data_IF_736986946125
#
_entry.id   IF_736986946125
#
_cell.length_a   1.000
_cell.length_b   1.000
_cell.length_c   1.000
_cell.angle_alpha   90.00
_cell.angle_beta   90.00
_cell.angle_gamma   90.00
#
_symmetry.space_group_name_H-M   'P 1'
#
loop_
_entity.id
_entity.type
_entity.pdbx_description
1 polymer ?
#
# COMPACT_ATOMS: atom_id res chain seq x y z
N UNK A 1 21.11 -76.39 20.55
CA UNK A 1 20.28 -75.72 19.56
C UNK A 1 20.43 -73.89 20.51
N UNK A 2 21.00 -73.27 19.71
CA UNK A 2 21.00 -71.62 20.44
C UNK A 2 20.27 -70.89 19.31
N UNK A 3 18.97 -70.83 19.88
CA UNK A 3 18.04 -70.13 19.17
C UNK A 3 18.41 -68.31 18.75
N UNK A 4 18.89 -67.71 17.76
CA UNK A 4 19.21 -66.46 17.90
C UNK A 4 18.16 -65.41 18.11
N UNK A 5 18.87 -64.85 19.08
CA UNK A 5 17.83 -62.91 19.54
C UNK A 5 17.27 -62.80 18.79
N UNK A 6 15.49 -63.01 18.57
CA UNK A 6 15.34 -61.68 17.40
C UNK A 6 14.91 -60.40 17.97
N UNK A 7 15.71 -59.75 16.97
CA UNK A 7 15.76 -58.07 17.43
C UNK A 7 14.31 -57.81 16.97
N UNK A 8 13.72 -56.99 17.97
CA UNK A 8 12.01 -56.59 17.53
C UNK A 8 12.23 -54.95 16.77
N UNK A 9 12.21 -55.08 16.07
CA UNK A 9 12.25 -53.77 15.49
C UNK A 9 11.72 -52.93 16.07
N UNK A 10 11.78 -51.76 16.58
CA UNK A 10 10.61 -50.85 17.11
C UNK A 10 9.62 -50.79 16.09
N UNK A 11 8.35 -50.92 16.91
CA UNK A 11 6.89 -50.78 16.07
C UNK A 11 6.90 -49.21 15.47
N UNK A 12 6.46 -48.92 14.10
CA UNK A 12 6.49 -47.96 13.61
C UNK A 12 5.18 -46.99 14.18
N UNK A 13 5.27 -45.90 14.49
CA UNK A 13 4.02 -44.65 14.80
C UNK A 13 3.51 -44.65 13.81
N UNK A 14 1.94 -45.43 13.74
CA UNK A 14 1.14 -45.19 12.92
C UNK A 14 -0.10 -43.90 13.03
N UNK A 15 0.02 -43.18 13.80
CA UNK A 15 -0.33 -41.88 14.35
C UNK A 15 -0.30 -41.03 12.75
N UNK A 16 -1.48 -40.46 12.58
CA UNK A 16 -1.62 -39.32 11.48
C UNK A 16 -0.76 -38.18 12.65
N UNK A 17 0.14 -37.49 12.18
CA UNK A 17 0.44 -36.33 12.60
C UNK A 17 -0.44 -35.61 12.44
N UNK A 18 -0.78 -34.91 13.70
CA UNK A 18 -1.47 -33.21 13.62
C UNK A 18 -0.83 -32.15 13.19
N UNK A 19 -1.24 -31.97 11.53
CA UNK A 19 -0.72 -31.00 10.89
C UNK A 19 -1.32 -29.95 11.03
N UNK A 20 -1.01 -28.73 11.33
CA UNK A 20 -1.39 -27.20 11.53
C UNK A 20 -1.96 -26.50 10.53
N UNK A 21 -3.18 -26.45 10.52
CA UNK A 21 -3.83 -25.40 9.51
C UNK A 21 -3.05 -24.85 8.60
N UNK A 22 -2.98 -25.22 7.31
CA UNK A 22 -2.25 -24.19 6.46
C UNK A 22 -2.94 -22.75 5.87
N UNK A 23 -2.37 -21.96 5.79
CA UNK A 23 -2.79 -20.75 5.06
C UNK A 23 -4.06 -21.40 3.60
N UNK A 24 -4.91 -20.35 3.65
CA UNK A 24 -5.72 -20.70 2.59
C UNK A 24 -5.04 -19.95 1.12
N UNK A 25 -4.53 -19.21 1.12
CA UNK A 25 -3.61 -18.24 0.03
C UNK A 25 -2.07 -18.34 0.39
N UNK A 26 -1.28 -18.94 -0.51
CA UNK A 26 0.30 -17.91 -0.63
C UNK A 26 0.37 -16.87 0.57
N UNK A 27 1.26 -17.20 1.04
CA UNK A 27 2.04 -16.44 2.07
C UNK A 27 3.17 -15.20 1.33
N UNK A 28 2.86 -14.85 0.35
CA UNK A 28 3.54 -13.94 -0.02
C UNK A 28 4.02 -13.20 0.74
N UNK A 29 5.10 -12.55 0.19
CA UNK A 29 6.34 -11.97 0.71
C UNK A 29 5.95 -9.68 0.49
N UNK A 30 5.63 -9.15 1.19
CA UNK A 30 5.50 -8.13 1.13
C UNK A 30 6.82 -7.17 0.44
N UNK A 31 6.77 -6.53 -0.39
CA UNK A 31 7.88 -5.47 -1.17
C UNK A 31 8.18 -4.30 -0.17
N UNK A 32 9.48 -4.27 0.38
CA UNK A 32 10.15 -3.37 0.68
C UNK A 32 9.45 -2.80 2.17
N UNK A 33 8.74 -3.43 2.74
CA UNK A 33 8.55 -2.72 4.19
C UNK A 33 9.69 -2.17 4.90
N UNK A 34 9.11 -1.08 5.59
CA UNK A 34 10.44 -0.06 6.61
C UNK A 34 11.45 0.70 5.63
N UNK A 35 10.75 1.05 4.20
CA UNK A 35 11.78 1.62 3.01
C UNK A 35 10.77 2.57 2.57
N UNK A 36 10.71 3.62 1.43
CA UNK A 36 9.89 4.58 1.03
C UNK A 36 9.07 3.72 -0.41
N UNK A 37 10.29 2.63 -0.87
CA UNK A 37 9.57 1.93 -2.01
C UNK A 37 8.97 1.00 -1.41
N UNK A 38 7.93 0.71 -0.30
CA UNK A 38 6.91 -0.46 0.27
C UNK A 38 6.06 -0.22 -0.52
N UNK A 39 5.75 -1.74 -0.79
CA UNK A 39 4.39 -2.02 -1.76
C UNK A 39 3.12 -1.56 -1.27
N UNK A 40 2.38 -0.84 -1.79
CA UNK A 40 0.83 -1.00 -1.54
C UNK A 40 -0.21 -1.96 -1.42
N UNK A 41 -0.73 -1.63 -0.34
CA UNK A 41 -1.85 -2.69 -0.04
C UNK A 41 -2.98 -3.25 -1.34
N UNK A 42 -3.09 -2.49 -2.17
CA UNK A 42 -3.67 -2.64 -3.42
C UNK A 42 -2.58 -3.42 -4.59
N UNK A 43 -1.73 -2.91 -4.46
CA UNK A 43 -0.39 -3.53 -5.20
C UNK A 43 -0.65 -5.30 -4.60
N UNK A 44 -0.38 -5.28 -3.61
CA UNK A 44 -0.19 -6.67 -2.84
C UNK A 44 -1.26 -8.17 -3.41
N UNK A 45 -2.25 -7.22 -3.33
CA UNK A 45 -3.67 -7.83 -3.37
C UNK A 45 -3.54 -8.70 -4.81
N UNK A 46 -3.06 -7.46 -5.86
CA UNK A 46 -2.93 -7.80 -7.43
C UNK A 46 -1.77 -9.28 -7.38
N UNK A 47 -0.78 -8.89 -7.14
CA UNK A 47 0.50 -9.65 -7.00
C UNK A 47 -0.09 -11.10 -6.56
N UNK A 48 -0.77 -11.22 -5.30
CA UNK A 48 -1.36 -12.25 -4.71
C UNK A 48 -1.78 -12.98 -5.40
N UNK A 49 -3.10 -12.34 -6.11
CA UNK A 49 -3.96 -13.01 -7.63
C UNK A 49 -3.39 -13.46 -8.55
N UNK A 50 -1.92 -12.64 -9.23
CA UNK A 50 -1.05 -12.88 -9.65
C UNK A 50 -0.32 -14.92 -9.66
N UNK A 51 -0.07 -14.40 -8.84
CA UNK A 51 0.73 -15.40 -7.68
C UNK A 51 -0.25 -17.13 -7.64
N UNK A 52 -1.56 -16.98 -7.90
CA UNK A 52 -2.44 -17.81 -7.99
C UNK A 52 -2.69 -18.49 -9.47
N UNK A 53 -2.84 -17.00 -10.26
CA UNK A 53 -3.02 -17.56 -11.60
C UNK A 53 -4.58 -17.15 -11.57
N UNK A 54 -4.56 -16.01 -11.08
CA UNK A 54 -6.20 -15.72 -10.89
C UNK A 54 -6.51 -14.51 -11.29
N UNK A 55 -7.65 -14.06 -11.53
CA UNK A 55 -7.50 -12.28 -11.46
C UNK A 55 -8.15 -11.96 -10.15
N UNK A 56 -7.82 -10.29 -9.89
CA UNK A 56 -8.32 -9.67 -8.67
C UNK A 56 -9.60 -10.13 -7.97
N UNK A 57 -10.34 -10.27 -9.44
CA UNK A 57 -12.19 -10.35 -9.19
C UNK A 57 -12.08 -11.89 -8.90
N UNK A 58 -11.83 -12.80 -9.34
CA UNK A 58 -11.58 -13.93 -8.83
C UNK A 58 -11.16 -14.07 -7.31
N UNK A 59 -10.05 -13.75 -7.13
CA UNK A 59 -9.18 -14.09 -5.68
C UNK A 59 -10.22 -13.33 -4.77
N UNK A 60 -10.94 -12.04 -4.73
CA UNK A 60 -12.08 -11.28 -3.64
C UNK A 60 -13.18 -11.80 -3.96
N UNK A 61 -13.53 -12.58 -5.22
CA UNK A 61 -15.12 -13.27 -5.03
C UNK A 61 -15.05 -14.57 -4.18
N UNK A 62 -13.81 -15.31 -4.07
CA UNK A 62 -13.85 -16.47 -3.46
C UNK A 62 -13.18 -16.42 -2.36
N UNK A 63 -12.70 -15.63 -2.35
CA UNK A 63 -11.93 -16.07 -0.54
C UNK A 63 -12.30 -14.34 0.26
N UNK A 64 -12.06 -12.94 -0.13
CA UNK A 64 -11.86 -12.23 0.28
C UNK A 64 -13.84 -11.72 0.93
N UNK A 65 -14.31 -11.52 -0.52
CA UNK A 65 -15.47 -10.89 0.21
C UNK A 65 -16.71 -11.58 0.67
N UNK A 66 -16.02 -12.94 1.08
CA UNK A 66 -17.46 -13.67 2.16
C UNK A 66 -17.06 -13.41 3.98
N UNK A 67 -15.34 -12.93 4.01
CA UNK A 67 -15.15 -12.79 4.81
C UNK A 67 -15.30 -11.28 4.84
N UNK A 68 -15.14 -10.58 4.15
CA UNK A 68 -15.42 -8.93 4.28
C UNK A 68 -16.79 -8.66 4.51
N UNK A 69 -17.73 -9.02 4.11
CA UNK A 69 -19.63 -8.69 4.50
C UNK A 69 -19.85 -9.94 4.75
N UNK A 70 -19.75 -11.02 5.19
CA UNK A 70 -19.74 -12.01 6.13
C UNK A 70 -21.24 -12.93 4.77
N UNK A 71 -21.92 -13.90 4.47
CA UNK A 71 -23.13 -14.25 3.85
C UNK A 71 -23.75 -13.53 3.72
N UNK A 72 -24.06 -12.19 3.74
CA UNK A 72 -24.93 -11.34 3.48
C UNK A 72 -24.51 -10.57 2.13
N UNK A 73 -24.85 -10.96 0.88
CA UNK A 73 -24.91 -10.21 -0.63
C UNK A 73 -25.54 -9.05 -0.49
N UNK A 74 -25.05 -7.65 0.02
CA UNK A 74 -25.78 -6.54 0.62
C UNK A 74 -25.65 -5.26 -0.92
N UNK A 75 -25.42 -5.67 -1.70
CA UNK A 75 -25.29 -4.63 -2.96
C UNK A 75 -25.63 -5.21 -4.69
N UNK A 76 -26.34 -5.25 -4.75
CA UNK A 76 -26.77 -5.70 -6.58
C UNK A 76 -26.46 -4.14 -7.81
N UNK A 77 -26.26 -3.58 -6.63
CA UNK A 77 -26.30 -2.37 -7.66
C UNK A 77 -24.48 -1.73 -8.62
N UNK A 78 -23.82 -2.45 -7.65
CA UNK A 78 -22.22 -2.55 -8.93
C UNK A 78 -22.08 -3.87 -9.51
N UNK A 79 -21.24 -3.52 -10.57
CA UNK A 79 -21.07 -4.25 -11.60
C UNK A 79 -19.68 -4.71 -11.28
N UNK A 80 -19.36 -6.24 -11.39
CA UNK A 80 -18.52 -7.14 -10.76
C UNK A 80 -18.70 -7.07 -9.30
N UNK A 81 -17.47 -8.10 -8.82
CA UNK A 81 -17.21 -8.21 -7.17
C UNK A 81 -16.47 -7.15 -6.64
N UNK A 82 -15.33 -6.99 -7.15
CA UNK A 82 -14.65 -5.42 -6.90
C UNK A 82 -15.32 -4.66 -6.32
N UNK A 83 -16.73 -3.70 -7.56
CA UNK A 83 -17.21 -3.01 -7.04
C UNK A 83 -17.90 -2.83 -6.00
N UNK A 84 -18.92 -4.72 -5.76
CA UNK A 84 -19.35 -4.51 -4.73
C UNK A 84 -18.81 -5.20 -3.15
N UNK A 85 -17.44 -5.40 -3.40
CA UNK A 85 -16.71 -5.80 -1.75
C UNK A 85 -16.63 -4.20 -1.44
N UNK A 86 -16.01 -3.64 -2.09
CA UNK A 86 -15.52 -2.12 -2.01
C UNK A 86 -16.48 -0.72 -2.57
N UNK A 87 -17.73 -1.10 -2.66
CA UNK A 87 -18.71 0.04 -2.56
C UNK A 87 -18.40 1.35 -2.77
N UNK A 88 -18.56 1.60 -4.23
CA UNK A 88 -18.30 2.86 -4.99
C UNK A 88 -16.37 3.26 -5.32
N UNK A 89 -15.92 3.41 -6.20
CA UNK A 89 -14.85 4.04 -6.87
C UNK A 89 -14.02 5.21 -5.66
N UNK A 90 -14.71 5.11 -5.01
CA UNK A 90 -14.47 6.91 -4.47
C UNK A 90 -13.44 5.76 -2.71
N UNK A 91 -13.83 4.47 -2.35
CA UNK A 91 -13.75 4.04 -1.17
C UNK A 91 -12.48 2.63 -1.60
N UNK A 92 -11.99 2.73 -2.84
CA UNK A 92 -11.24 1.75 -3.74
C UNK A 92 -9.89 2.41 -3.21
N UNK A 93 -9.41 4.02 -3.67
CA UNK A 93 -8.64 4.41 -3.31
C UNK A 93 -8.02 4.68 -1.65
N UNK A 94 -9.20 4.40 -0.74
CA UNK A 94 -8.64 4.60 0.68
C UNK A 94 -8.22 3.30 0.86
N UNK A 95 -8.12 1.90 -0.20
CA UNK A 95 -7.23 0.88 0.86
C UNK A 95 -6.42 0.83 0.82
N UNK A 96 -5.58 1.93 0.42
CA UNK A 96 -4.16 2.18 0.31
C UNK A 96 -3.93 3.00 1.91
N UNK A 97 -4.29 3.62 2.18
CA UNK A 97 -4.41 5.06 3.62
C UNK A 97 -4.91 4.22 4.39
N UNK A 98 -6.29 4.58 5.17
CA UNK A 98 -6.93 4.24 6.21
C UNK A 98 -8.53 3.83 6.43
N UNK A 99 -9.23 3.77 7.10
CA UNK A 99 -10.26 3.73 7.40
C UNK A 99 -10.99 2.31 7.30
N UNK A 100 -12.29 2.05 7.83
CA UNK A 100 -12.91 0.65 7.66
C UNK A 100 -12.46 -0.51 7.07
N UNK A 101 -12.42 0.10 5.53
CA UNK A 101 -12.89 -0.52 4.30
C UNK A 101 -11.17 -1.20 4.39
N UNK A 102 -10.30 -0.44 4.47
CA UNK A 102 -8.57 -0.80 4.68
C UNK A 102 -8.61 -1.82 6.06
N UNK A 103 -9.00 -1.52 7.22
CA UNK A 103 -9.09 -2.46 8.09
C UNK A 103 -9.34 -3.80 8.00
N UNK A 104 -10.66 -3.66 7.69
CA UNK A 104 -11.09 -5.01 7.17
C UNK A 104 -10.70 -6.00 6.08
N UNK A 105 -9.76 -5.17 4.68
CA UNK A 105 -9.00 -6.13 3.52
C UNK A 105 -7.54 -6.67 4.37
N UNK A 106 -7.26 -5.53 5.32
CA UNK A 106 -5.85 -6.42 5.82
C UNK A 106 -6.27 -7.89 6.79
N UNK A 107 -7.54 -7.07 7.63
CA UNK A 107 -7.83 -8.17 8.26
C UNK A 107 -8.02 -9.84 7.35
N UNK A 108 -8.83 -9.69 6.56
CA UNK A 108 -9.30 -11.01 5.40
C UNK A 108 -7.91 -10.91 5.10
N UNK A 109 -6.98 -10.52 4.45
CA UNK A 109 -5.75 -10.77 3.92
C UNK A 109 -5.05 -11.46 4.60
N UNK A 110 -4.56 -11.18 6.11
CA UNK A 110 -3.80 -11.38 7.31
C UNK A 110 -4.65 -12.99 7.46
N UNK A 111 -5.87 -13.32 7.90
CA UNK A 111 -6.08 -14.46 8.27
C UNK A 111 -5.97 -15.45 7.10
N UNK A 112 -5.55 -14.80 5.51
CA UNK A 112 -5.97 -16.29 4.89
C UNK A 112 -4.24 -16.40 4.64
N UNK A 113 -3.61 -15.06 4.48
CA UNK A 113 -1.79 -15.53 4.08
C UNK A 113 -1.51 -16.13 5.44
N UNK A 114 -1.64 -15.69 6.84
CA UNK A 114 -1.08 -16.01 8.08
C UNK A 114 0.18 -15.04 7.78
N UNK A 115 -0.18 -13.92 7.51
CA UNK A 115 0.75 -12.91 7.54
C UNK A 115 0.17 -11.81 8.85
N UNK A 116 1.03 -11.43 9.34
CA UNK A 116 0.92 -9.96 10.52
C UNK A 116 0.85 -8.79 10.41
N UNK A 117 2.21 -8.08 9.21
CA UNK A 117 2.92 -7.15 8.38
C UNK A 117 1.92 -6.25 7.67
N UNK A 118 0.79 -6.91 6.87
CA UNK A 118 0.28 -6.26 6.01
C UNK A 118 -0.52 -5.14 5.82
N UNK A 119 -0.71 -4.44 7.46
CA UNK A 119 -1.05 -3.23 7.92
C UNK A 119 0.16 -2.11 7.19
N UNK A 120 1.45 -2.40 7.37
CA UNK A 120 2.67 -1.87 7.02
C UNK A 120 2.29 -1.30 5.15
N UNK A 121 1.33 -2.05 4.50
CA UNK A 121 1.21 -1.62 3.22
C UNK A 121 -0.24 -0.78 2.83
N UNK A 122 -0.46 0.35 4.26
CA UNK A 122 -1.26 1.01 4.39
C UNK A 122 -1.21 2.43 4.98
N UNK A 123 -1.53 3.38 4.86
CA UNK A 123 -1.42 4.26 6.28
C UNK A 123 -2.57 4.35 7.34
N UNK A 124 -2.72 3.20 8.05
CA UNK A 124 -2.92 3.13 9.16
C UNK A 124 -3.03 3.13 10.12
N UNK A 125 -1.22 3.61 10.37
CA UNK A 125 -0.94 4.03 11.72
C UNK A 125 -1.00 5.60 11.87
N UNK A 126 -1.23 6.13 10.62
CA UNK A 126 -1.40 7.27 10.90
C UNK A 126 -2.90 8.08 10.57
N UNK A 127 -3.77 7.39 11.01
CA UNK A 127 -4.96 7.54 10.25
C UNK A 127 -5.71 8.81 11.76
N UNK A 128 -5.03 8.95 12.83
CA UNK A 128 -5.37 10.14 13.87
C UNK A 128 -4.64 11.03 13.21
N UNK A 129 -3.36 11.45 12.52
CA UNK A 129 -2.90 12.15 12.22
C UNK A 129 -2.49 13.12 10.99
N UNK A 130 -3.04 11.97 10.21
CA UNK A 130 -2.93 12.26 8.40
C UNK A 130 -4.70 12.22 7.90
N UNK A 131 -5.38 12.69 7.60
CA UNK A 131 -7.00 12.51 6.77
C UNK A 131 -6.26 12.73 5.21
N UNK A 132 -7.01 11.41 4.76
CA UNK A 132 -6.25 11.27 3.11
C UNK A 132 -7.39 11.67 2.46
N UNK A 133 -8.52 11.51 2.46
CA UNK A 133 -9.05 12.52 1.49
C UNK A 133 -8.85 12.78 0.40
N UNK A 134 -7.38 14.09 0.43
CA UNK A 134 -7.60 14.09 -0.61
C UNK A 134 -5.70 14.23 -1.27
N UNK A 135 -5.31 13.31 -0.18
CA UNK A 135 -3.79 12.94 -0.57
C UNK A 135 -3.75 11.67 -1.46
N UNK A 136 -5.33 10.76 -1.36
CA UNK A 136 -5.23 9.90 -2.55
C UNK A 136 -5.63 10.03 -3.54
N UNK A 137 -4.75 9.26 -4.57
CA UNK A 137 -5.35 9.46 -6.13
C UNK A 137 -6.39 8.68 -6.49
N UNK A 138 -7.37 9.22 -7.54
CA UNK A 138 -8.45 8.51 -8.07
C UNK A 138 -8.08 7.54 -8.79
N UNK A 139 -6.79 7.78 -9.91
CA UNK A 139 -6.66 6.46 -10.66
C UNK A 139 -4.66 6.34 -10.23
N UNK A 140 -4.74 5.76 -11.03
CA UNK A 140 -3.06 4.97 -10.84
C UNK A 140 -2.27 5.69 -11.77
N UNK A 141 -1.32 5.83 -10.78
CA UNK A 141 0.22 6.65 -11.48
C UNK A 141 1.77 5.61 -11.13
N UNK A 142 2.36 5.70 -12.23
CA UNK A 142 3.48 5.14 -12.50
C UNK A 142 4.33 5.47 -12.79
N UNK A 143 5.83 5.22 -12.54
CA UNK A 143 6.92 5.45 -13.23
C UNK A 143 7.08 4.41 -14.50
N UNK A 144 7.00 4.67 -15.93
CA UNK A 144 7.23 3.36 -17.06
C UNK A 144 8.78 3.32 -16.93
N UNK A 145 9.63 4.17 -16.43
CA UNK A 145 11.23 3.60 -16.07
C UNK A 145 11.58 2.42 -15.31
N UNK A 146 10.39 2.56 -14.22
CA UNK A 146 10.53 1.49 -13.40
C UNK A 146 10.22 0.76 -13.69
N UNK A 147 9.28 0.15 -14.57
CA UNK A 147 8.47 -0.78 -15.33
C UNK A 147 9.08 -1.43 -16.20
N UNK A 148 9.70 -0.85 -16.92
CA UNK A 148 10.65 -1.24 -18.08
C UNK A 148 12.02 -1.72 -17.27
N UNK A 149 12.48 -1.02 -16.54
CA UNK A 149 13.73 -2.06 -15.88
C UNK A 149 13.17 -3.06 -15.13
N UNK A 150 11.92 -3.46 -14.52
CA UNK A 150 11.79 -4.65 -13.68
C UNK A 150 11.39 -5.48 -14.59
N UNK A 151 10.46 -5.35 -15.71
CA UNK A 151 10.02 -6.27 -16.71
C UNK A 151 11.19 -7.10 -17.04
N UNK A 152 12.46 -5.87 -17.68
CA UNK A 152 13.94 -6.62 -18.44
C UNK A 152 14.36 -7.20 -17.41
N UNK A 153 14.86 -6.81 -15.79
CA UNK A 153 15.52 -7.42 -15.12
C UNK A 153 14.78 -8.88 -14.73
N UNK A 154 13.83 -9.16 -15.23
CA UNK A 154 12.62 -9.76 -14.32
C UNK A 154 12.30 -10.27 -12.75
N UNK A 155 12.31 -8.84 -12.42
CA UNK A 155 12.39 -8.51 -10.88
C UNK A 155 10.72 -8.56 -10.78
N UNK A 156 10.37 -8.74 -9.76
CA UNK A 156 8.72 -8.10 -9.18
C UNK A 156 8.26 -6.61 -9.51
N UNK A 157 7.28 -7.23 -10.17
CA UNK A 157 6.61 -6.12 -10.68
C UNK A 157 5.40 -5.36 -9.93
N UNK A 158 5.82 -4.37 -8.99
CA UNK A 158 4.57 -3.53 -8.30
C UNK A 158 4.32 -2.35 -8.65
N UNK A 159 3.67 -1.77 -7.27
CA UNK A 159 3.16 -0.20 -7.12
C UNK A 159 3.35 0.20 -5.99
N UNK A 160 4.73 1.29 -5.35
CA UNK A 160 5.15 1.29 -4.38
C UNK A 160 3.75 2.20 -4.19
N UNK A 161 3.53 2.27 -2.17
CA UNK A 161 2.59 3.10 -1.62
C UNK A 161 2.55 4.63 -2.25
N UNK A 162 3.81 5.12 -2.08
CA UNK A 162 4.12 6.34 -2.35
C UNK A 162 3.38 6.98 -3.79
N UNK A 163 3.31 6.21 -4.60
CA UNK A 163 2.93 6.46 -5.93
C UNK A 163 0.73 6.33 -5.67
N UNK A 164 0.60 6.38 -4.55
CA UNK A 164 -0.75 6.29 -4.27
C UNK A 164 -1.40 7.95 -3.99
N UNK A 165 -0.08 8.22 -3.75
CA UNK A 165 -0.42 10.18 -3.10
C UNK A 165 -0.56 11.13 -3.96
N UNK A 166 -1.42 11.72 -4.10
CA UNK A 166 -2.19 12.73 -4.90
C UNK A 166 -0.75 13.82 -5.28
N UNK A 167 0.30 14.44 -4.54
CA UNK A 167 0.94 15.48 -4.05
C UNK A 167 2.13 14.80 -4.87
N UNK A 168 2.08 13.61 -5.23
CA UNK A 168 3.85 13.08 -5.32
C UNK A 168 3.61 12.99 -7.15
N UNK A 169 3.73 13.32 -7.85
CA UNK A 169 4.14 13.70 -8.98
C UNK A 169 5.15 13.06 -9.82
N UNK A 170 6.19 13.16 -9.22
CA UNK A 170 7.39 12.53 -9.75
C UNK A 170 8.15 10.91 -8.95
N UNK A 171 8.54 10.33 -9.66
CA UNK A 171 9.17 9.27 -9.33
C UNK A 171 10.60 9.37 -8.55
N UNK A 172 10.99 8.88 -7.58
CA UNK A 172 11.54 8.73 -6.62
C UNK A 172 13.27 8.61 -7.04
N UNK A 173 13.25 7.51 -7.87
CA UNK A 173 14.42 6.81 -8.76
C UNK A 173 14.89 7.60 -10.12
N UNK A 174 13.81 7.67 -10.34
CA UNK A 174 14.03 8.61 -12.29
C UNK A 174 13.57 9.93 -12.14
N UNK A 175 13.17 10.59 -10.96
CA UNK A 175 13.55 12.06 -10.78
C UNK A 175 12.56 12.21 -12.19
N UNK A 176 11.66 11.28 -12.99
CA UNK A 176 10.86 11.66 -14.19
C UNK A 176 9.50 11.78 -13.34
N UNK A 177 8.46 12.45 -14.21
CA UNK A 177 6.69 12.41 -13.81
C UNK A 177 6.10 11.20 -13.60
N UNK A 178 5.59 10.90 -13.02
CA UNK A 178 4.68 9.56 -12.76
C UNK A 178 3.38 9.89 -13.60
N UNK A 179 3.34 8.74 -14.76
CA UNK A 179 2.35 8.27 -16.09
C UNK A 179 0.62 8.39 -15.43
N UNK A 180 -0.59 8.44 -15.99
CA UNK A 180 -1.77 8.50 -15.22
C UNK A 180 -2.52 7.56 -16.47
N UNK A 181 -2.05 7.89 -17.80
CA UNK A 181 -2.65 7.83 -19.29
C UNK A 181 -1.96 6.20 -20.09
N UNK A 182 -2.46 5.39 -20.23
CA UNK A 182 -1.95 4.58 -21.06
C UNK A 182 -1.52 5.16 -22.19
N UNK A 183 -0.13 4.80 -22.73
CA UNK A 183 0.13 5.60 -23.94
C UNK A 183 0.05 5.08 -25.15
N UNK A 184 -1.44 3.71 -25.11
CA UNK A 184 -1.41 3.52 -26.54
C UNK A 184 -3.26 3.81 -26.85
N UNK A 185 -3.85 3.59 -25.31
CA UNK A 185 -5.34 3.99 -25.52
C UNK A 185 -5.75 5.51 -25.22
N UNK A 186 -4.60 6.08 -24.27
CA UNK A 186 -5.15 7.31 -23.62
C UNK A 186 -6.50 7.73 -22.28
N UNK A 187 -6.38 6.47 -22.09
CA UNK A 187 -7.65 6.19 -21.12
C UNK A 187 -6.80 6.43 -19.63
N UNK A 188 -7.36 6.86 -18.77
CA UNK A 188 -6.96 6.68 -17.67
C UNK A 188 -7.27 5.06 -17.11
N UNK A 189 -6.33 4.60 -16.13
CA UNK A 189 -6.08 3.50 -15.06
C UNK A 189 -6.81 3.61 -14.19
N UNK A 190 -8.39 3.02 -13.55
CA UNK A 190 -8.81 2.71 -11.96
C UNK A 190 -7.85 1.86 -11.66
N UNK A 191 -7.97 2.08 -10.42
CA UNK A 191 -6.55 1.98 -9.23
C UNK A 191 -6.97 0.42 -9.23
N UNK A 192 -7.80 -0.15 -9.22
CA UNK A 192 -8.45 -1.78 -8.90
C UNK A 192 -9.70 -2.10 -9.76
N UNK A 193 -9.69 -3.08 -10.52
CA UNK A 193 -10.87 -3.66 -11.39
C UNK A 193 -10.87 -5.39 -11.61
N UNK A 194 -12.00 -5.73 -12.17
CA UNK A 194 -11.64 -7.24 -12.08
C UNK A 194 -10.41 -7.37 -12.88
N UNK A 195 -10.01 -7.28 -13.79
CA UNK A 195 -8.88 -7.45 -14.71
C UNK A 195 -7.62 -6.50 -14.64
N UNK A 196 -7.33 -5.54 -13.73
CA UNK A 196 -6.07 -4.80 -13.09
C UNK A 196 -4.80 -5.73 -13.26
N UNK A 197 -3.90 -5.63 -13.52
CA UNK A 197 -2.76 -6.45 -13.67
C UNK A 197 -1.09 -5.54 -14.17
N UNK A 198 -0.75 -5.91 -13.05
CA UNK A 198 0.68 -5.07 -13.08
C UNK A 198 1.70 -4.63 -14.62
N UNK A 199 1.38 -3.32 -14.69
CA UNK A 199 2.24 -3.04 -15.98
C UNK A 199 1.52 -3.01 -17.26
N UNK A 200 0.37 -3.54 -17.40
CA UNK A 200 -0.79 -3.77 -18.40
C UNK A 200 -2.05 -2.69 -17.87
N UNK A 201 -2.40 -2.22 -18.96
CA UNK A 201 -3.90 -1.38 -19.42
C UNK A 201 -4.67 -2.68 -19.09
N UNK A 202 -5.68 -1.97 -18.47
CA UNK A 202 -7.14 -2.37 -18.07
C UNK A 202 -8.12 -2.53 -19.51
N UNK A 203 -7.95 -1.50 -19.94
CA UNK A 203 -8.85 -1.30 -21.25
C UNK A 203 -8.55 -1.94 -22.24
N UNK A 204 -6.72 -1.74 -22.90
CA UNK A 204 -6.45 -2.34 -24.68
C UNK A 204 -5.80 -3.78 -24.08
N UNK A 205 -5.14 -3.94 -22.76
CA UNK A 205 -4.32 -4.98 -22.81
C UNK A 205 -3.08 -4.82 -22.73
N UNK A 206 -2.64 -4.04 -23.11
CA UNK A 206 -0.93 -3.62 -23.66
C UNK A 206 -0.32 -2.93 -22.74
N UNK A 207 1.03 -3.30 -22.98
CA UNK A 207 2.15 -3.08 -21.66
C UNK A 207 2.19 -1.29 -21.63
N UNK A 208 2.23 -1.13 -20.48
CA UNK A 208 2.30 0.39 -19.87
C UNK A 208 3.46 1.17 -20.36
N UNK A 209 4.09 0.67 -20.90
CA UNK A 209 5.45 1.58 -20.98
C UNK A 209 5.36 1.08 -22.89
N UNK A 210 5.95 2.73 -23.44
CA UNK A 210 5.97 2.87 -25.05
C UNK A 210 7.60 3.38 -24.92
N UNK A 211 8.45 3.30 -25.44
CA UNK A 211 9.82 3.66 -25.54
C UNK A 211 9.47 5.20 -26.41
N UNK A 212 8.76 5.00 -27.22
CA UNK A 212 8.81 5.92 -28.41
C UNK A 212 8.30 7.03 -27.46
N UNK A 213 7.64 7.04 -26.39
CA UNK A 213 6.95 8.16 -25.83
C UNK A 213 7.31 8.37 -24.14
N UNK A 214 8.68 8.04 -24.16
CA UNK A 214 9.16 8.10 -22.90
C UNK A 214 10.20 9.24 -22.61
N UNK A 215 9.80 9.80 -23.79
CA UNK A 215 10.04 11.47 -23.38
C UNK A 215 9.14 12.70 -23.59
N UNK A 216 9.63 13.66 -22.95
CA UNK A 216 9.04 15.03 -23.10
C UNK A 216 8.43 16.19 -21.86
N UNK A 217 7.97 15.29 -20.65
CA UNK A 217 8.15 16.25 -19.53
C UNK A 217 9.25 16.38 -18.73
N UNK A 218 9.63 17.19 -18.59
CA UNK A 218 10.64 18.00 -17.50
C UNK A 218 10.17 19.20 -16.53
N UNK A 219 10.12 18.57 -15.31
CA UNK A 219 9.48 19.77 -14.05
C UNK A 219 11.03 20.67 -14.46
N UNK A 220 10.21 22.26 -14.01
CA UNK A 220 11.69 22.88 -13.48
C UNK A 220 12.22 22.49 -12.59
N UNK A 221 13.59 23.00 -12.34
CA UNK A 221 14.69 22.67 -11.01
C UNK A 221 13.63 22.98 -9.24
N UNK A 222 12.68 24.33 -9.54
CA UNK A 222 12.15 24.73 -8.45
C UNK A 222 10.94 23.24 -7.67
N UNK A 223 10.20 23.13 -9.12
CA UNK A 223 9.05 21.87 -8.94
C UNK A 223 9.96 20.57 -8.30
N UNK A 224 11.32 20.10 -9.05
CA UNK A 224 12.14 18.62 -8.54
C UNK A 224 12.22 19.03 -6.96
N UNK A 225 12.88 19.94 -6.98
CA UNK A 225 13.13 20.21 -5.09
C UNK A 225 11.88 19.65 -4.03
N UNK A 226 10.92 20.51 -4.49
CA UNK A 226 9.99 20.29 -3.95
C UNK A 226 8.88 19.21 -4.02
N UNK A 227 9.32 18.50 -4.64
CA UNK A 227 8.98 16.92 -5.23
C UNK A 227 10.00 16.08 -3.99
N UNK A 228 11.23 16.55 -4.35
CA UNK A 228 12.39 15.49 -3.49
C UNK A 228 11.70 15.99 -2.01
N UNK A 229 11.51 17.20 -1.45
CA UNK A 229 11.14 16.91 -0.12
C UNK A 229 9.85 16.55 0.09
N UNK A 230 9.05 16.32 -0.55
CA UNK A 230 7.08 15.89 -0.50
C UNK A 230 8.11 14.48 -0.38
N UNK A 231 8.69 13.89 -1.20
CA UNK A 231 8.95 12.61 -1.52
C UNK A 231 9.77 11.81 -0.24
N UNK A 232 10.47 12.58 0.14
CA UNK A 232 10.90 12.27 1.30
C UNK A 232 10.51 12.34 2.64
N UNK A 233 9.33 12.78 2.89
CA UNK A 233 8.61 13.09 3.93
C UNK A 233 7.68 12.20 3.61
N UNK A 234 7.31 11.56 2.62
CA UNK A 234 6.02 10.50 2.58
C UNK A 234 6.40 9.40 2.57
N UNK A 235 7.77 9.37 1.94
CA UNK A 235 8.42 8.06 2.03
C UNK A 235 9.06 7.53 3.37
N UNK A 236 9.56 8.71 4.15
CA UNK A 236 9.92 8.28 5.37
C UNK A 236 8.67 7.77 6.75
N UNK A 237 7.13 8.47 5.99
CA UNK A 237 6.36 8.21 6.53
C UNK A 237 5.77 7.08 6.49
N UNK A 238 5.92 6.54 5.12
CA UNK A 238 5.74 4.79 4.55
C UNK A 238 6.65 4.10 5.02
N UNK A 239 7.91 4.16 5.38
CA UNK A 239 8.89 3.52 5.72
C UNK A 239 8.98 3.29 7.32
N UNK A 240 7.29 4.04 7.70
CA UNK A 240 7.57 3.26 9.72
C UNK A 240 7.59 2.04 9.45
N UNK A 241 8.02 1.38 10.88
CA UNK A 241 7.81 0.24 11.10
C UNK A 241 8.58 0.63 12.66
N UNK A 242 7.80 -0.60 13.78
CA UNK A 242 7.98 -0.20 15.13
C UNK A 242 9.57 0.10 15.58
N UNK A 243 10.26 -0.91 14.79
CA UNK A 243 11.55 -1.74 14.61
C UNK A 243 12.54 -0.43 14.43
N UNK A 244 12.28 0.35 12.96
CA UNK A 244 12.63 1.16 12.99
C UNK A 244 12.73 2.73 13.44
N UNK A 245 11.14 2.93 14.08
CA UNK A 245 11.31 4.07 14.89
C UNK A 245 11.97 4.07 16.15
N UNK A 246 12.14 2.96 16.81
CA UNK A 246 13.27 2.56 18.06
C UNK A 246 14.26 3.37 17.81
N UNK A 247 15.03 3.05 16.35
CA UNK A 247 16.37 3.22 15.82
C UNK A 247 16.79 4.91 15.46
N UNK A 248 15.12 5.80 15.10
CA UNK A 248 15.30 6.46 14.52
C UNK A 248 14.75 8.14 14.83
N UNK A 249 14.24 7.86 16.15
CA UNK A 249 13.17 8.65 16.96
C UNK A 249 13.16 10.00 16.35
N UNK A 250 14.51 10.78 16.74
CA UNK A 250 14.25 12.29 16.11
C UNK A 250 14.26 12.91 15.20
N UNK A 251 14.55 11.88 14.04
CA UNK A 251 14.44 11.97 12.37
C UNK A 251 13.34 12.38 12.14
N UNK A 252 12.89 10.83 12.07
CA UNK A 252 11.05 10.85 11.99
C UNK A 252 10.40 11.94 12.65
N UNK A 253 10.40 12.36 13.94
CA UNK A 253 9.58 13.49 14.42
C UNK A 253 9.92 14.61 13.85
N UNK A 254 11.33 15.29 13.20
CA UNK A 254 11.73 16.14 12.54
C UNK A 254 10.52 16.14 11.32
N UNK A 255 10.67 15.16 10.60
CA UNK A 255 9.54 14.84 9.31
C UNK A 255 8.08 14.96 9.41
N UNK A 256 7.47 14.48 10.42
CA UNK A 256 6.31 14.86 11.14
C UNK A 256 6.16 16.01 11.26
N UNK A 257 7.02 17.24 11.75
CA UNK A 257 6.93 18.64 12.16
C UNK A 257 6.82 19.08 10.63
N UNK A 258 7.79 18.59 9.73
CA UNK A 258 8.22 19.12 8.31
C UNK A 258 6.99 19.29 7.38
N UNK A 259 6.27 17.54 7.57
CA UNK A 259 5.11 17.72 6.92
C UNK A 259 3.77 18.21 7.53
N UNK A 260 3.61 19.03 8.84
CA UNK A 260 3.04 19.88 9.22
C UNK A 260 3.48 21.39 8.98
N UNK A 261 4.62 21.56 8.60
CA UNK A 261 5.32 23.14 8.30
C UNK A 261 4.80 22.84 7.03
N UNK A 262 5.17 22.49 6.26
CA UNK A 262 4.52 22.55 5.06
C UNK A 262 2.95 22.69 4.83
N UNK A 263 2.69 22.25 5.33
CA UNK A 263 1.04 22.38 5.85
C UNK A 263 0.80 24.18 5.61
N UNK A 264 1.58 24.93 6.69
CA UNK A 264 1.70 26.27 7.10
C UNK A 264 2.43 27.06 5.93
N UNK A 265 2.91 26.40 4.78
CA UNK A 265 3.67 26.91 3.85
C UNK A 265 2.69 26.91 2.50
N UNK A 266 1.37 26.30 2.92
CA UNK A 266 0.21 26.61 1.71
C UNK A 266 0.39 28.16 1.35
N UNK A 267 0.53 29.23 1.63
CA UNK A 267 0.60 30.07 0.72
C UNK A 267 1.67 30.17 -0.66
N UNK A 268 2.06 29.13 -1.17
CA UNK A 268 3.00 28.84 -2.60
C UNK A 268 1.82 28.42 -3.02
N UNK A 269 1.67 29.29 -4.42
CA UNK A 269 1.03 28.34 -5.33
C UNK A 269 2.05 27.34 -5.99
N UNK A 270 1.21 26.49 -6.12
CA UNK A 270 1.51 25.20 -7.14
C UNK A 270 1.49 25.34 -8.10
N UNK A 271 2.67 26.07 -9.42
CA UNK A 271 1.71 26.26 -11.02
C UNK A 271 1.48 25.02 -11.20
N UNK A 272 0.78 23.77 -11.00
CA UNK A 272 -0.42 23.23 -11.76
C UNK A 272 -1.54 23.35 -11.77
N UNK A 273 -2.08 23.38 -12.73
CA UNK A 273 -3.73 23.79 -13.07
C UNK A 273 -4.24 22.22 -12.56
N UNK A 274 -3.65 21.17 -12.26
CA UNK A 274 -4.53 20.08 -11.98
C UNK A 274 -5.03 20.11 -10.31
N UNK A 275 -3.93 20.66 -9.70
CA UNK A 275 -3.59 20.08 -8.08
C UNK A 275 -4.26 21.65 -7.63
N UNK A 276 -5.51 21.44 -7.20
CA UNK A 276 -6.20 22.67 -6.55
C UNK A 276 -5.84 22.72 -4.84
N UNK A 277 -5.04 24.09 -4.88
CA UNK A 277 -4.76 24.56 -3.60
C UNK A 277 -5.80 24.38 -2.29
N UNK A 278 -6.85 24.61 -2.77
CA UNK A 278 -8.37 24.37 -1.97
C UNK A 278 -8.63 22.93 -1.80
N UNK A 279 -7.73 21.57 -2.44
CA UNK A 279 -8.46 20.74 -2.37
C UNK A 279 -7.53 20.02 -1.29
N UNK A 280 -5.63 20.63 -1.57
CA UNK A 280 -4.81 20.09 0.22
C UNK A 280 -5.31 20.49 1.31
N UNK A 281 -6.20 21.86 1.29
CA UNK A 281 -6.41 22.51 2.33
C UNK A 281 -8.21 22.12 3.17
N UNK A 282 -8.54 20.97 2.39
CA UNK A 282 -10.13 20.00 2.83
C UNK A 282 -9.15 19.01 3.49
N UNK A 283 -8.20 18.76 3.23
CA UNK A 283 -8.02 17.80 4.06
C UNK A 283 -7.15 17.49 5.15
N UNK A 284 -7.53 18.71 6.14
CA UNK A 284 -6.48 18.99 7.20
C UNK A 284 -7.36 19.61 8.20
N UNK A 285 -8.99 19.26 8.56
CA UNK A 285 -9.54 19.44 9.79
C UNK A 285 -9.76 18.43 9.98
N UNK A 286 -9.16 17.63 10.72
CA UNK A 286 -9.47 16.83 12.00
C UNK A 286 -9.19 17.30 13.28
N UNK A 287 -10.23 18.22 13.99
CA UNK A 287 -10.30 18.20 15.41
C UNK A 287 -10.64 17.66 16.02
N UNK A 288 -9.79 17.03 16.62
CA UNK A 288 -9.89 15.92 17.97
C UNK A 288 -8.57 15.42 18.34
N UNK A 289 -7.28 15.18 17.91
CA UNK A 289 -6.25 14.51 18.15
C UNK A 289 -5.13 15.41 17.69
N UNK A 290 -4.56 16.04 19.38
CA UNK A 290 -3.22 17.16 18.62
C UNK A 290 -2.35 15.30 19.06
N UNK A 291 -1.23 15.90 17.95
CA UNK A 291 0.42 15.92 18.24
C UNK A 291 0.89 15.14 19.62
N UNK A 292 0.27 15.85 20.77
CA UNK A 292 0.94 15.52 21.79
C UNK A 292 -0.35 14.29 22.70
N UNK A 293 -1.74 14.15 21.88
CA UNK A 293 -1.83 12.96 22.55
C UNK A 293 -2.21 11.82 21.74
N UNK A 294 -1.40 11.65 20.93
CA UNK A 294 -0.64 10.83 19.74
C UNK A 294 0.63 9.82 20.70
N UNK A 295 1.09 10.67 21.49
CA UNK A 295 2.32 10.69 22.17
C UNK A 295 2.27 10.02 23.61
N UNK A 296 1.17 10.42 24.22
CA UNK A 296 0.63 9.68 25.33
C UNK A 296 0.16 8.12 24.95
N UNK A 297 -0.58 7.72 24.07
CA UNK A 297 -1.03 6.83 23.33
C UNK A 297 0.42 5.68 23.13
N UNK A 298 1.16 6.03 22.69
CA UNK A 298 1.92 5.10 21.50
C UNK A 298 3.26 5.05 22.61
N UNK A 299 3.60 5.72 23.77
CA UNK A 299 4.66 5.53 25.09
C UNK A 299 4.25 4.72 26.00
N UNK A 300 4.41 3.45 25.83
CA UNK A 300 4.55 2.86 27.20
C UNK A 300 6.16 3.15 27.57
N UNK A 301 6.83 4.07 27.48
CA UNK A 301 8.13 4.20 27.76
C UNK A 301 8.49 5.83 28.28
N UNK A 302 7.26 6.70 28.06
CA UNK A 302 7.36 8.25 28.83
C UNK A 302 6.58 8.42 30.11
N UNK A 303 6.39 7.50 30.66
CA UNK A 303 5.80 7.32 31.77
C UNK A 303 6.91 6.73 33.15
N UNK A 304 8.09 6.82 32.88
CA UNK A 304 8.52 6.50 34.32
C UNK A 304 9.96 7.44 34.31
N UNK A 305 9.89 8.73 34.16
CA UNK A 305 10.20 10.16 34.89
C UNK A 305 9.53 10.92 36.08
N UNK A 306 9.10 10.96 37.44
CA UNK A 306 8.65 11.59 37.97
C UNK A 306 9.32 11.27 39.38
N UNK A 307 9.75 12.12 39.79
CA UNK A 307 10.30 12.18 41.33
C UNK A 307 11.37 11.61 41.69
N UNK A 308 12.53 12.37 41.77
CA UNK A 308 13.26 12.74 43.20
C UNK A 308 13.15 14.09 43.45
N UNK A 309 13.17 14.27 44.97
CA UNK A 309 12.50 15.23 45.69
C UNK A 309 11.63 15.30 45.96
#
# INVERSE_FOLDING_TARGET
>A
MQFEKLTLYSGYDFQTPVVEKRSTLYSLEPIGIGTSKCESLISYLIRLAETHCVTPDKLIKHNIHPLFWGHEDFCTYYKGIVGRTFIHYSHMKLLNFSGWYTSKLVECLQSLTLREDLVFLTMMHWHELIHHLYLSRYYKAWCPLCYDYWRQNKLPIYEPLLWSFEPVIMCEHHHSPLVTQCPHCNQKLPILTATTRHGYCNHCGKWLVNQEKLSLQSLSTSEIALQLDLIKVFGSLIAFTPEAFNNTRKTFYRQIITYFQLKEFESIELSNPQISPKRIHQSMTYEGFTVQDFWKTFSPIASNRTRIY
#
